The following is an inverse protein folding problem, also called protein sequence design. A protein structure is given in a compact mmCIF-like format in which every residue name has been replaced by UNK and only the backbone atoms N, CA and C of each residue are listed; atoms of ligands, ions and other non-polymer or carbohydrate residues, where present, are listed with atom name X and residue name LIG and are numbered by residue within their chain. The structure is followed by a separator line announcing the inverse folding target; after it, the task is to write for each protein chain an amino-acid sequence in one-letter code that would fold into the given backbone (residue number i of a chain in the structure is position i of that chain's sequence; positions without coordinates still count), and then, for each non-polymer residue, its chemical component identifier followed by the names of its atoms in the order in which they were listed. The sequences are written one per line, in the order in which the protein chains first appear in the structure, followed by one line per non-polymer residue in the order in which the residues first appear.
data_IF_634888054119
#
_entry.id   IF_634888054119
#
_cell.length_a   1.000
_cell.length_b   1.000
_cell.length_c   1.000
_cell.angle_alpha   90.00
_cell.angle_beta   90.00
_cell.angle_gamma   90.00
#
_symmetry.space_group_name_H-M   'P 1'
#
loop_
_entity.id
_entity.type
_entity.pdbx_description
1 polymer ?
#
# COMPACT_ATOMS: atom_id res chain seq x y z
N UNK A 1 -2.04 -16.42 27.69
CA UNK A 1 -2.11 -14.83 26.98
C UNK A 1 -1.48 -15.11 25.62
N UNK A 2 -2.70 -15.17 24.36
CA UNK A 2 -2.15 -15.35 23.78
C UNK A 2 -0.91 -14.66 23.23
N UNK A 3 0.43 -14.98 22.57
CA UNK A 3 1.50 -14.54 23.02
C UNK A 3 1.91 -14.23 21.71
N UNK A 4 1.01 -13.55 20.64
CA UNK A 4 1.51 -13.11 18.88
C UNK A 4 -0.13 -12.78 18.24
N UNK A 5 -0.32 -11.58 17.65
CA UNK A 5 -0.96 -11.07 16.84
C UNK A 5 -1.38 -12.34 15.88
N UNK A 6 -0.70 -13.12 15.78
CA UNK A 6 -1.17 -14.29 14.89
C UNK A 6 -2.47 -15.52 15.58
N UNK A 7 -1.58 -15.39 16.59
CA UNK A 7 -3.44 -16.20 17.59
C UNK A 7 -4.60 -15.73 17.98
N UNK A 8 -4.22 -14.23 17.50
CA UNK A 8 -5.55 -13.49 17.95
C UNK A 8 -6.34 -13.68 16.64
N UNK A 9 -5.60 -13.62 15.28
CA UNK A 9 -6.14 -13.99 14.34
C UNK A 9 -6.78 -15.01 13.67
N UNK A 10 -6.20 -16.20 14.15
CA UNK A 10 -6.69 -17.37 14.38
C UNK A 10 -8.14 -17.67 14.87
N UNK A 11 -8.28 -17.01 15.35
CA UNK A 11 -10.19 -16.80 16.12
C UNK A 11 -10.80 -15.46 15.98
N UNK A 12 -10.41 -14.83 14.44
CA UNK A 12 -10.88 -13.96 14.53
C UNK A 12 -11.90 -13.98 13.07
N UNK A 13 -13.02 -14.43 13.14
CA UNK A 13 -13.65 -14.53 11.51
C UNK A 13 -13.58 -13.59 10.83
N UNK A 14 -13.00 -13.45 9.56
CA UNK A 14 -12.92 -12.65 8.75
C UNK A 14 -14.26 -12.66 7.32
N UNK A 15 -15.22 -13.25 7.87
CA UNK A 15 -16.20 -14.22 6.35
C UNK A 15 -17.15 -12.67 6.36
N UNK A 16 -17.48 -12.11 7.36
CA UNK A 16 -18.20 -10.65 7.12
C UNK A 16 -17.25 -9.53 6.72
N UNK A 17 -16.18 -9.38 6.40
CA UNK A 17 -15.53 -8.40 6.00
C UNK A 17 -15.63 -8.61 4.15
N UNK A 18 -15.97 -7.10 4.25
CA UNK A 18 -16.00 -6.55 2.88
C UNK A 18 -14.55 -6.20 2.27
N UNK A 19 -13.82 -5.88 2.93
CA UNK A 19 -12.63 -5.18 2.72
C UNK A 19 -11.19 -5.26 3.69
N UNK A 20 -10.24 -5.45 3.09
CA UNK A 20 -9.26 -5.48 4.10
C UNK A 20 -8.13 -4.12 3.29
N UNK A 21 -7.96 -3.22 4.23
CA UNK A 21 -6.82 -2.00 3.77
C UNK A 21 -5.48 -2.23 4.48
N UNK A 22 -4.90 -2.27 3.90
CA UNK A 22 -3.45 -2.19 4.76
C UNK A 22 -2.34 -0.67 4.39
N UNK A 23 -2.04 -0.27 5.36
CA UNK A 23 -1.83 1.32 5.39
C UNK A 23 -0.45 1.42 6.38
N UNK A 24 0.68 1.77 5.24
CA UNK A 24 1.83 2.26 5.90
C UNK A 24 2.36 2.67 6.56
N UNK A 25 1.93 4.15 6.66
CA UNK A 25 2.21 5.48 7.48
C UNK A 25 1.16 5.29 8.31
N UNK A 26 1.49 5.62 9.72
CA UNK A 26 1.45 5.34 10.94
C UNK A 26 0.26 6.32 10.85
N UNK A 27 0.35 7.71 10.94
CA UNK A 27 -0.37 8.79 11.14
C UNK A 27 -1.61 8.72 9.72
N UNK A 28 -1.24 8.06 8.52
CA UNK A 28 -2.17 8.23 7.37
C UNK A 28 -3.00 6.75 8.06
N UNK A 29 -2.53 5.88 8.67
CA UNK A 29 -3.65 4.74 9.63
C UNK A 29 -4.36 5.74 10.36
N UNK A 30 -3.91 6.36 11.11
CA UNK A 30 -4.91 6.32 12.31
C UNK A 30 -6.44 7.86 11.91
N UNK A 31 -5.33 8.71 11.03
CA UNK A 31 -6.26 9.47 10.26
C UNK A 31 -7.62 8.81 9.56
N UNK A 32 -7.38 7.62 8.73
CA UNK A 32 -7.88 6.73 8.00
C UNK A 32 -9.23 6.04 8.88
N UNK A 33 -8.69 5.43 9.56
CA UNK A 33 -9.69 4.55 10.97
C UNK A 33 -10.23 5.49 11.86
N UNK A 34 -9.96 6.94 11.95
CA UNK A 34 -11.02 7.40 12.74
C UNK A 34 -12.05 8.65 11.42
N UNK A 35 -11.35 8.69 10.36
CA UNK A 35 -12.41 9.40 9.33
C UNK A 35 -12.98 9.06 7.93
N UNK A 36 -12.44 7.58 7.95
CA UNK A 36 -13.38 7.35 6.66
C UNK A 36 -13.42 6.03 6.75
N UNK A 37 -12.59 5.29 7.67
CA UNK A 37 -13.12 3.53 7.80
C UNK A 37 -14.49 3.12 7.59
N UNK A 38 -14.77 2.20 6.71
CA UNK A 38 -16.09 1.30 6.44
C UNK A 38 -16.19 0.53 7.98
N UNK A 39 -17.89 0.23 8.41
CA UNK A 39 -17.98 -0.62 8.70
C UNK A 39 -17.52 -2.23 8.93
N UNK A 40 -17.77 -2.15 7.86
CA UNK A 40 -17.16 -4.08 6.81
C UNK A 40 -15.95 -4.05 6.81
N UNK A 41 -15.06 -3.04 7.12
CA UNK A 41 -13.44 -3.20 6.83
C UNK A 41 -12.46 -3.22 7.80
N UNK A 42 -11.61 -4.05 7.83
CA UNK A 42 -10.63 -4.81 8.47
C UNK A 42 -9.41 -3.71 8.22
N UNK A 43 -9.04 -2.29 8.80
CA UNK A 43 -7.73 -1.70 8.56
C UNK A 43 -6.67 -1.95 9.55
N UNK A 44 -5.15 -2.31 8.11
CA UNK A 44 -4.43 -3.14 9.35
C UNK A 44 -3.36 -1.72 9.21
N UNK A 45 -2.57 -1.28 9.80
CA UNK A 45 -1.46 -0.86 10.14
C UNK A 45 0.22 -1.87 9.38
N UNK A 46 0.60 -1.21 8.25
CA UNK A 46 1.55 -2.23 7.86
C UNK A 46 2.77 -2.05 7.93
N UNK A 47 3.18 -0.70 8.50
CA UNK A 47 4.84 -0.04 8.62
C UNK A 47 5.67 -0.34 7.17
N UNK A 48 6.86 0.10 7.63
CA UNK A 48 7.73 -0.32 6.41
C UNK A 48 8.51 -1.27 6.42
N UNK A 49 8.42 -2.28 7.21
CA UNK A 49 9.22 -3.53 6.80
C UNK A 49 8.76 -4.69 7.37
N UNK A 50 8.43 -5.45 6.05
CA UNK A 50 8.47 -6.72 5.76
C UNK A 50 8.90 -8.02 6.31
N UNK A 51 8.47 -7.93 8.48
CA UNK A 51 9.32 -9.07 8.89
C UNK A 51 8.78 -10.74 9.12
N UNK A 52 9.26 -12.09 8.87
CA UNK A 52 8.24 -12.90 8.71
C UNK A 52 7.42 -13.51 9.84
N UNK A 53 7.19 -12.42 10.53
CA UNK A 53 6.09 -12.85 11.79
C UNK A 53 4.90 -11.72 10.52
N UNK A 54 4.97 -10.59 9.88
CA UNK A 54 4.18 -9.91 9.02
C UNK A 54 4.01 -11.19 8.27
N UNK A 55 5.07 -11.43 7.52
CA UNK A 55 4.46 -12.04 6.21
C UNK A 55 3.64 -13.35 6.75
N UNK A 56 3.16 -14.23 8.01
CA UNK A 56 2.96 -15.45 8.32
C UNK A 56 0.95 -14.77 8.67
N UNK A 57 1.24 -13.49 9.35
CA UNK A 57 0.29 -12.98 9.20
C UNK A 57 -0.56 -12.53 8.25
N UNK A 58 0.00 -11.55 6.89
CA UNK A 58 -0.41 -11.53 5.90
C UNK A 58 -0.89 -12.75 4.95
N UNK A 59 -0.22 -13.70 4.92
CA UNK A 59 -0.85 -15.10 4.65
C UNK A 59 -1.80 -15.49 5.24
N UNK A 60 -2.15 -15.40 6.41
CA UNK A 60 -3.18 -16.22 7.05
C UNK A 60 -4.29 -15.27 6.54
N UNK A 61 -4.49 -13.74 6.97
CA UNK A 61 -5.30 -13.10 6.92
C UNK A 61 -5.83 -13.07 5.31
N UNK A 62 -5.21 -13.42 4.08
CA UNK A 62 -5.45 -13.70 2.67
C UNK A 62 -6.26 -14.99 3.02
N UNK A 63 -5.44 -15.78 3.62
CA UNK A 63 -6.21 -17.07 3.41
C UNK A 63 -7.91 -17.19 4.17
N UNK A 64 -8.10 -16.50 5.23
CA UNK A 64 -9.34 -16.12 5.68
C UNK A 64 -9.92 -15.15 4.93
N UNK A 65 -9.83 -13.98 4.14
CA UNK A 65 -10.95 -13.70 3.71
C UNK A 65 -11.68 -14.41 2.79
N UNK A 66 -12.80 -14.05 2.66
CA UNK A 66 -13.36 -14.15 1.58
C UNK A 66 -13.36 -14.21 0.05
N UNK A 67 -13.41 -14.91 -0.86
CA UNK A 67 -13.36 -14.35 -2.53
C UNK A 67 -13.41 -13.27 -2.78
N UNK A 68 -14.48 -12.62 -2.11
CA UNK A 68 -15.11 -11.68 -2.76
C UNK A 68 -14.35 -10.39 -1.60
N UNK A 69 -13.69 -10.44 -0.59
CA UNK A 69 -13.52 -9.62 -0.25
C UNK A 69 -12.15 -8.82 -0.47
N UNK A 70 -12.02 -7.56 -1.04
CA UNK A 70 -11.32 -6.76 -2.19
C UNK A 70 -10.30 -6.59 -0.74
N UNK A 71 -8.82 -6.33 -0.86
CA UNK A 71 -7.15 -6.29 -0.37
C UNK A 71 -7.13 -4.97 -1.15
N UNK A 72 -6.68 -4.20 -0.38
CA UNK A 72 -6.11 -2.85 -0.79
C UNK A 72 -4.93 -2.61 -0.33
N UNK A 73 -3.64 -1.64 -0.33
CA UNK A 73 -2.62 -1.58 -0.38
C UNK A 73 -2.50 0.22 -0.20
N UNK A 74 -1.76 0.68 0.83
CA UNK A 74 -1.72 2.37 0.45
C UNK A 74 -0.70 2.62 1.47
N UNK A 75 0.32 3.15 0.11
CA UNK A 75 1.83 3.48 1.06
C UNK A 75 2.62 4.61 -0.19
N UNK A 76 3.75 5.73 0.17
CA UNK A 76 3.90 6.36 -0.68
C UNK A 76 4.20 5.98 -2.36
N UNK A 77 3.71 6.98 -3.12
CA UNK A 77 4.24 7.13 -4.57
C UNK A 77 5.65 6.84 -4.57
N UNK A 78 6.36 5.83 -4.67
CA UNK A 78 7.93 5.67 -4.96
C UNK A 78 8.44 4.34 -5.11
N UNK A 79 9.43 4.42 -5.30
CA UNK A 79 10.06 2.71 -5.41
C UNK A 79 10.19 2.15 -4.63
N UNK A 80 9.69 2.74 -3.16
CA UNK A 80 9.80 2.17 -2.32
C UNK A 80 8.17 1.74 -1.90
N UNK A 81 7.62 1.99 -1.80
CA UNK A 81 6.10 1.86 -2.17
C UNK A 81 5.71 0.63 -3.27
N UNK A 82 6.21 1.21 -4.12
CA UNK A 82 5.91 -0.03 -4.91
C UNK A 82 6.18 -1.52 -5.10
N UNK A 83 7.80 -1.35 -4.40
CA UNK A 83 8.53 -2.37 -4.36
C UNK A 83 8.14 -3.35 -2.69
N UNK A 84 7.15 -2.61 -2.16
CA UNK A 84 6.67 -3.29 -0.87
C UNK A 84 5.12 -3.50 -1.70
N UNK A 85 4.78 -3.26 -2.68
CA UNK A 85 3.38 -3.75 -2.87
C UNK A 85 3.61 -4.76 -3.42
N UNK A 86 5.03 -4.76 -4.58
CA UNK A 86 5.16 -6.09 -4.87
C UNK A 86 5.22 -7.33 -3.97
N UNK A 87 5.92 -7.19 -2.97
CA UNK A 87 6.26 -8.43 -2.05
C UNK A 87 5.02 -8.67 -1.60
N UNK A 88 4.00 -7.72 -0.90
CA UNK A 88 2.52 -8.05 -0.65
C UNK A 88 1.78 -8.80 -1.87
N UNK A 89 2.00 -8.41 -2.93
CA UNK A 89 1.20 -9.08 -3.90
C UNK A 89 1.76 -10.74 -4.07
N UNK A 90 2.90 -11.10 -3.86
CA UNK A 90 3.11 -12.25 -3.89
C UNK A 90 2.44 -13.38 -2.72
N UNK A 91 2.49 -12.71 -1.59
CA UNK A 91 1.43 -13.21 -0.75
C UNK A 91 -0.21 -12.64 -1.09
N UNK A 92 -0.51 -11.91 -1.73
CA UNK A 92 -2.18 -11.75 -1.71
C UNK A 92 -2.13 -11.46 -3.48
N UNK A 93 -2.21 -12.31 -4.05
CA UNK A 93 -2.44 -12.41 -5.74
C UNK A 93 -3.58 -11.20 -6.12
N UNK A 94 -4.39 -11.05 -5.07
CA UNK A 94 -5.89 -10.18 -5.32
C UNK A 94 -5.43 -8.85 -4.79
N UNK A 95 -4.61 -8.30 -4.41
CA UNK A 95 -4.13 -6.69 -3.99
C UNK A 95 -3.95 -6.12 -4.67
N UNK A 96 -4.61 -4.91 -4.76
CA UNK A 96 -5.01 -4.00 -5.59
C UNK A 96 -4.18 -2.33 -4.70
N UNK A 97 -3.32 -1.79 -5.58
CA UNK A 97 -2.80 -0.51 -4.92
C UNK A 97 -4.28 0.55 -4.82
N UNK A 98 -4.37 1.50 -3.56
CA UNK A 98 -5.26 2.03 -3.59
C UNK A 98 -4.74 3.99 -3.16
N UNK A 99 -5.01 4.49 -3.67
CA UNK A 99 -4.43 6.29 -4.07
C UNK A 99 -2.89 5.98 -4.34
N UNK A 100 -2.73 5.42 -5.26
CA UNK A 100 -1.14 5.45 -5.89
C UNK A 100 -1.17 5.25 -7.35
N UNK A 101 -1.96 6.19 -7.62
CA UNK A 101 -2.16 6.36 -9.38
C UNK A 101 -1.57 7.38 -9.70
N UNK A 102 -1.35 7.60 -11.35
CA UNK A 102 -0.66 8.60 -11.85
C UNK A 102 -1.74 10.03 -11.50
N UNK A 103 -2.78 10.25 -11.34
CA UNK A 103 -4.25 10.85 -11.03
C UNK A 103 -3.32 11.18 -9.74
N UNK A 104 -3.38 10.48 -8.73
CA UNK A 104 -2.54 10.84 -7.23
C UNK A 104 -1.51 11.74 -7.36
N UNK A 105 -0.50 11.50 -8.09
CA UNK A 105 0.76 12.34 -8.16
C UNK A 105 0.29 13.49 -9.57
N UNK A 106 -0.59 13.82 -9.93
CA UNK A 106 -0.89 15.10 -10.30
C UNK A 106 -1.78 16.14 -9.40
N UNK A 107 -2.61 15.23 -8.47
CA UNK A 107 -3.02 15.99 -7.45
C UNK A 107 -2.17 16.79 -6.44
N UNK A 108 -0.56 16.25 -6.12
CA UNK A 108 -0.12 16.52 -4.82
C UNK A 108 1.07 16.57 -5.21
N UNK A 109 1.69 16.90 -6.48
CA UNK A 109 2.98 17.21 -7.21
C UNK A 109 3.95 18.52 -6.55
N UNK A 110 2.67 19.34 -6.22
CA UNK A 110 3.46 20.75 -6.17
C UNK A 110 3.96 20.70 -4.41
N UNK A 111 3.14 19.61 -3.37
CA UNK A 111 3.96 19.15 -2.25
C UNK A 111 5.42 18.16 -2.46
N UNK A 112 5.15 17.16 -3.66
CA UNK A 112 6.26 16.42 -3.71
C UNK A 112 7.12 16.48 -3.27
N UNK A 113 8.07 15.64 -3.35
CA UNK A 113 9.27 15.22 -3.08
C UNK A 113 10.39 15.23 -4.33
N UNK A 114 10.92 16.41 -4.36
CA UNK A 114 12.09 16.23 -6.02
C UNK A 114 13.22 15.12 -5.59
N UNK A 115 13.53 14.40 -6.85
CA UNK A 115 14.32 13.37 -7.13
C UNK A 115 15.29 13.98 -7.74
N UNK A 116 16.43 13.09 -7.91
CA UNK A 116 17.72 13.28 -8.39
C UNK A 116 17.65 12.78 -10.26
N UNK A 117 17.87 13.08 -11.08
CA UNK A 117 17.72 12.71 -12.08
C UNK A 117 18.75 11.27 -12.29
N UNK A 118 19.49 11.16 -11.48
CA UNK A 118 19.76 9.43 -11.56
C UNK A 118 18.55 8.36 -10.66
N UNK A 119 17.78 9.27 -9.89
CA UNK A 119 16.45 8.13 -9.26
C UNK A 119 15.53 7.85 -10.50
N UNK A 120 15.12 9.32 -11.53
CA UNK A 120 13.85 9.00 -12.42
C UNK A 120 14.79 8.55 -13.51
N UNK A 121 16.20 8.36 -13.98
CA UNK A 121 16.58 7.49 -14.85
C UNK A 121 16.30 5.44 -14.36
N UNK A 122 16.84 5.56 -13.11
CA UNK A 122 16.70 4.14 -12.52
C UNK A 122 15.12 3.79 -12.66
N UNK A 123 14.17 4.80 -12.29
CA UNK A 123 13.11 4.20 -12.14
C UNK A 123 12.32 3.85 -13.70
N UNK A 124 12.59 4.79 -14.49
CA UNK A 124 12.41 4.40 -15.87
C UNK A 124 12.79 3.62 -16.48
N UNK A 125 14.08 3.11 -15.80
CA UNK A 125 14.69 1.51 -16.33
C UNK A 125 14.01 0.52 -15.49
N UNK A 126 13.55 0.62 -14.61
CA UNK A 126 12.66 -0.32 -14.05
C UNK A 126 11.51 -0.11 -14.62
N UNK A 127 10.65 0.83 -15.16
CA UNK A 127 9.86 0.50 -15.43
C UNK A 127 9.39 0.10 -16.61
N UNK A 128 10.57 0.34 -17.71
CA UNK A 128 10.80 -0.36 -18.90
C UNK A 128 11.17 -2.33 -19.00
N UNK A 129 11.46 -2.33 -17.86
CA UNK A 129 11.63 -3.75 -17.63
C UNK A 129 10.55 -4.17 -16.95
N UNK A 130 9.72 -3.82 -17.13
CA UNK A 130 8.41 -4.65 -16.42
C UNK A 130 8.14 -4.79 -14.82
N UNK A 131 9.04 -4.14 -14.19
CA UNK A 131 8.88 -3.97 -12.78
C UNK A 131 8.01 -3.79 -11.80
N UNK A 132 7.48 -2.80 -12.30
CA UNK A 132 6.11 -2.51 -11.90
C UNK A 132 4.82 -1.91 -12.56
N UNK A 133 3.82 -3.66 -12.95
CA UNK A 133 3.13 -3.07 -14.37
C UNK A 133 1.94 -2.38 -13.89
N UNK A 134 1.46 -2.49 -12.42
CA UNK A 134 0.39 -1.82 -11.56
C UNK A 134 0.87 -0.45 -11.84
N UNK A 135 1.60 0.17 -12.00
CA UNK A 135 2.62 1.58 -11.49
C UNK A 135 2.70 2.31 -12.46
N UNK A 136 2.52 1.72 -14.08
CA UNK A 136 3.20 2.73 -15.10
C UNK A 136 2.61 3.90 -14.99
N UNK A 137 1.33 4.41 -15.06
CA UNK A 137 0.52 5.39 -14.91
C UNK A 137 1.21 6.80 -14.20
N UNK A 138 1.27 6.28 -12.81
CA UNK A 138 1.80 6.32 -11.70
C UNK A 138 3.69 7.06 -11.99
N UNK A 139 4.07 6.04 -12.62
CA UNK A 139 5.77 6.45 -12.79
C UNK A 139 5.67 6.96 -13.85
N UNK A 140 5.15 7.23 -15.03
CA UNK A 140 4.77 8.12 -15.93
C UNK A 140 4.77 9.71 -15.61
N UNK A 141 4.06 9.92 -14.40
CA UNK A 141 3.45 11.09 -14.47
C UNK A 141 4.66 11.72 -13.15
N UNK A 142 5.45 10.79 -12.19
CA UNK A 142 6.64 11.12 -11.39
C UNK A 142 7.91 11.33 -12.59
N UNK A 143 8.27 11.10 -13.52
CA UNK A 143 8.37 11.25 -14.39
C UNK A 143 8.60 12.53 -15.31
N UNK A 144 7.48 12.83 -15.31
CA UNK A 144 6.84 14.13 -15.78
C UNK A 144 7.02 15.40 -15.04
N UNK A 145 6.85 15.44 -13.61
CA UNK A 145 6.71 16.17 -13.14
C UNK A 145 8.24 16.40 -11.86
N UNK A 146 9.01 14.95 -11.86
CA UNK A 146 10.31 15.35 -11.27
C UNK A 146 10.37 14.91 -9.63
N UNK A 147 8.86 14.51 -9.15
CA UNK A 147 8.73 14.37 -7.93
C UNK A 147 7.86 13.08 -7.31
N UNK A 148 8.36 12.32 -6.31
CA UNK A 148 7.40 11.72 -5.81
C UNK A 148 6.60 11.96 -4.57
N UNK A 149 5.73 11.13 -4.28
CA UNK A 149 4.65 11.86 -3.62
C UNK A 149 4.66 10.79 -2.05
N UNK A 150 5.08 11.38 -0.84
CA UNK A 150 4.79 10.56 0.47
C UNK A 150 3.58 10.92 0.95
N UNK A 151 3.36 9.84 1.53
CA UNK A 151 1.49 9.50 2.37
C UNK A 151 0.96 10.40 2.78
N UNK A 152 2.09 11.42 3.56
CA UNK A 152 1.27 12.24 4.26
C UNK A 152 0.68 13.53 3.57
N UNK A 153 1.08 13.51 2.14
CA UNK A 153 0.86 14.70 1.45
C UNK A 153 -0.82 14.66 1.42
N UNK A 154 -1.43 13.47 1.62
CA UNK A 154 -2.80 13.40 1.61
C UNK A 154 -3.66 13.72 2.59
N UNK A 155 -2.87 14.07 4.15
CA UNK A 155 -3.04 14.87 5.14
C UNK A 155 -3.83 16.29 5.36
N UNK A 156 -3.02 16.76 4.08
CA UNK A 156 -3.16 18.12 3.74
C UNK A 156 -4.29 18.60 3.20
N UNK A 157 -5.55 18.48 3.17
CA UNK A 157 -6.51 18.64 2.21
C UNK A 157 -7.07 19.60 2.40
#
# INVERSE_FOLDING_TARGET
MPSTLVDFITEVDLTAVRCITFIENKTNYDEYVMSEKQPEELVVYHGGFLSPRKRKLIALISRRAAETTQIRFWADIDTGGFRMFNRLQELIPSLTPMRMSGECVDLFHEHGLERSEEYLTSLQEDMEAGKYPLFQDAIERILYHGVTIEQESFLNK
#
